data_IF_071521567281
#
_entry.id   IF_071521567281
#
_cell.length_a   1.000
_cell.length_b   1.000
_cell.length_c   1.000
_cell.angle_alpha   90.00
_cell.angle_beta   90.00
_cell.angle_gamma   90.00
#
_symmetry.space_group_name_H-M   'P 1'
#
loop_
_entity.id
_entity.type
_entity.pdbx_description
1 polymer ?
#
# COMPACT_ATOMS: atom_id res chain seq x y z
N UNK A 1 14.93 -8.82 -10.13
CA UNK A 1 14.00 -8.26 -9.43
C UNK A 1 13.70 -6.80 -10.08
N UNK A 2 11.84 -7.25 -10.35
CA UNK A 2 11.47 -6.16 -11.33
C UNK A 2 10.74 -5.24 -10.42
N UNK A 3 10.87 -4.03 -9.79
CA UNK A 3 9.78 -2.76 -9.36
C UNK A 3 9.09 -2.43 -10.63
N UNK A 4 8.26 -2.37 -10.64
CA UNK A 4 6.93 -1.79 -11.72
C UNK A 4 6.53 -0.63 -10.78
N UNK A 5 6.80 0.67 -10.79
CA UNK A 5 6.48 1.87 -10.18
C UNK A 5 5.33 2.15 -11.01
N UNK A 6 4.08 2.09 -10.55
CA UNK A 6 3.20 2.30 -11.67
C UNK A 6 1.86 3.49 -10.17
N UNK A 7 2.48 5.14 -10.91
CA UNK A 7 1.41 5.86 -10.88
C UNK A 7 1.85 6.68 -9.31
N UNK A 8 2.27 7.50 -9.31
CA UNK A 8 2.13 8.22 -7.88
C UNK A 8 0.93 8.71 -8.08
N UNK A 9 -0.52 8.66 -7.64
CA UNK A 9 -1.26 9.20 -7.25
C UNK A 9 -1.77 9.58 -6.31
N UNK A 10 -1.74 10.66 -5.25
CA UNK A 10 -1.89 10.81 -4.08
C UNK A 10 -0.81 10.22 -2.75
N UNK A 11 0.82 10.22 -3.06
CA UNK A 11 1.40 9.45 -1.60
C UNK A 11 1.15 8.13 -1.62
N UNK A 12 0.45 7.27 -2.47
CA UNK A 12 0.56 5.87 -2.66
C UNK A 12 1.25 5.62 -3.35
N UNK A 13 2.24 4.26 -2.13
CA UNK A 13 3.78 3.55 -3.05
C UNK A 13 2.98 2.02 -3.17
N UNK A 14 2.65 1.87 -4.82
CA UNK A 14 2.80 0.39 -5.05
C UNK A 14 4.04 -0.29 -5.04
N UNK A 15 3.82 -1.28 -4.14
CA UNK A 15 5.22 -2.14 -4.76
C UNK A 15 4.05 -4.05 -5.31
N UNK A 16 4.45 -3.25 -6.58
CA UNK A 16 4.56 -5.27 -7.33
C UNK A 16 5.54 -6.36 -6.68
N UNK A 17 5.43 -7.23 -5.94
CA UNK A 17 6.28 -8.40 -6.03
C UNK A 17 6.21 -9.05 -6.51
N UNK A 18 7.00 -10.13 -7.49
CA UNK A 18 7.03 -11.59 -8.20
C UNK A 18 7.62 -12.35 -7.36
N UNK A 19 7.73 -12.94 -6.72
CA UNK A 19 8.02 -14.28 -5.67
C UNK A 19 8.56 -15.66 -7.23
N UNK A 20 10.13 -15.21 -7.89
CA UNK A 20 10.51 -16.39 -8.57
C UNK A 20 10.41 -17.48 -7.75
N UNK A 21 9.32 -18.48 -7.70
CA UNK A 21 8.95 -19.90 -8.09
C UNK A 21 8.68 -21.23 -7.70
N UNK A 22 8.01 -20.67 -6.96
CA UNK A 22 7.01 -21.56 -6.27
C UNK A 22 4.99 -21.42 -6.34
N UNK A 23 4.99 -20.01 -5.91
CA UNK A 23 3.72 -19.23 -5.43
C UNK A 23 2.89 -18.63 -6.46
N UNK A 24 1.53 -18.12 -6.43
CA UNK A 24 0.68 -17.01 -7.16
C UNK A 24 1.69 -15.70 -6.92
N UNK A 25 1.12 -14.89 -7.89
CA UNK A 25 1.55 -13.42 -7.78
C UNK A 25 0.93 -12.66 -6.38
N UNK A 26 2.30 -12.38 -4.95
CA UNK A 26 1.59 -11.17 -4.11
C UNK A 26 1.20 -10.11 -4.55
N UNK A 27 0.30 -8.95 -3.80
CA UNK A 27 0.45 -7.77 -4.25
C UNK A 27 0.86 -7.49 -3.04
N UNK A 28 1.15 -5.72 -2.84
CA UNK A 28 1.38 -5.44 -1.76
C UNK A 28 1.49 -3.41 -1.75
N UNK A 29 0.36 -3.25 -1.33
CA UNK A 29 -0.10 -2.26 -0.79
C UNK A 29 0.54 -1.48 0.25
N UNK A 30 1.31 -0.15 0.23
CA UNK A 30 1.85 0.35 1.34
C UNK A 30 1.38 2.10 1.45
N UNK A 31 1.00 2.71 2.42
CA UNK A 31 0.53 3.95 2.42
C UNK A 31 1.51 4.43 3.72
N UNK A 32 2.52 5.49 3.75
CA UNK A 32 3.05 6.22 4.69
C UNK A 32 2.12 6.79 5.30
N UNK A 33 2.43 6.60 7.45
CA UNK A 33 1.60 7.04 7.94
C UNK A 33 3.25 9.00 8.52
N UNK A 34 2.11 9.67 8.20
CA UNK A 34 2.95 10.93 8.93
C UNK A 34 3.03 11.31 10.65
N UNK A 35 3.64 11.58 11.25
CA UNK A 35 3.35 12.65 12.07
C UNK A 35 3.06 13.78 11.64
N UNK A 36 2.79 14.98 13.42
CA UNK A 36 2.47 16.44 12.89
C UNK A 36 3.08 16.91 12.02
N UNK A 37 4.26 16.89 11.60
CA UNK A 37 5.88 17.42 11.10
C UNK A 37 5.55 17.28 9.72
N UNK A 38 4.40 16.21 9.21
CA UNK A 38 4.77 15.41 7.92
C UNK A 38 5.86 14.69 8.07
N UNK A 39 6.74 14.20 8.95
CA UNK A 39 7.98 13.10 8.62
C UNK A 39 7.21 11.61 8.33
N UNK A 40 7.58 10.87 7.54
CA UNK A 40 7.09 9.63 7.61
C UNK A 40 8.07 8.94 8.80
N UNK A 41 6.82 8.30 9.72
CA UNK A 41 7.39 7.37 11.13
C UNK A 41 6.76 6.32 10.62
N UNK A 42 6.07 5.76 10.00
CA UNK A 42 5.41 4.06 10.02
C UNK A 42 5.09 3.62 8.33
N UNK A 43 4.35 2.89 8.18
CA UNK A 43 4.04 2.43 6.75
C UNK A 43 3.07 1.80 7.41
N UNK A 44 1.35 1.93 6.58
CA UNK A 44 0.51 0.63 6.84
C UNK A 44 0.59 -0.69 5.49
N UNK A 45 0.51 -1.65 5.25
CA UNK A 45 0.66 -2.29 4.32
C UNK A 45 -0.30 -3.50 4.82
N UNK A 46 -0.61 -3.57 3.26
CA UNK A 46 -1.76 -4.79 3.11
C UNK A 46 -0.90 -5.66 2.12
N UNK A 47 -1.46 -7.06 2.27
CA UNK A 47 -0.45 -8.02 1.17
C UNK A 47 -1.65 -9.11 0.72
N UNK A 48 -1.85 -9.49 -0.56
CA UNK A 48 -2.58 -10.87 -0.70
C UNK A 48 -2.04 -11.17 -2.12
N UNK A 49 -2.28 -12.62 -2.24
CA UNK A 49 -2.27 -13.18 -3.66
C UNK A 49 -3.44 -13.07 -4.26
N UNK A 50 -3.09 -13.21 -5.55
CA UNK A 50 -4.04 -12.84 -6.92
C UNK A 50 -5.23 -12.99 -6.57
N UNK A 51 -5.62 -14.16 -5.86
CA UNK A 51 -7.35 -15.04 -5.78
C UNK A 51 -7.91 -14.00 -4.96
N UNK A 52 -7.35 -13.19 -3.85
CA UNK A 52 -7.73 -12.43 -2.77
C UNK A 52 -7.25 -11.13 -2.58
N UNK A 53 -6.45 -10.47 -3.85
CA UNK A 53 -6.37 -9.53 -4.58
C UNK A 53 -6.28 -9.57 -5.82
N UNK A 54 -7.42 -9.22 -6.43
CA UNK A 54 -7.34 -9.27 -7.89
C UNK A 54 -6.65 -7.89 -8.61
N UNK A 55 -6.11 -7.79 -9.41
CA UNK A 55 -5.51 -7.06 -10.86
C UNK A 55 -6.18 -5.28 -10.74
N UNK A 56 -7.95 -5.76 -10.96
CA UNK A 56 -9.32 -4.69 -11.22
C UNK A 56 -9.52 -4.23 -9.53
N UNK A 57 -9.53 -4.66 -8.84
CA UNK A 57 -9.67 -3.85 -7.51
C UNK A 57 -8.41 -3.25 -6.64
N UNK A 58 -7.47 -3.39 -7.15
CA UNK A 58 -6.65 -2.73 -6.81
C UNK A 58 -6.49 -1.34 -6.19
N UNK A 59 -7.26 -0.64 -6.60
CA UNK A 59 -8.09 0.66 -6.68
C UNK A 59 -8.74 0.99 -5.33
N UNK A 60 -9.34 0.05 -5.33
CA UNK A 60 -10.72 -0.03 -4.34
C UNK A 60 -9.89 0.07 -2.62
N UNK A 61 -8.74 -1.55 -3.01
CA UNK A 61 -7.87 -1.82 -1.20
C UNK A 61 -7.38 -0.31 -1.04
N UNK A 62 -6.59 -0.02 -2.34
CA UNK A 62 -5.57 1.37 -2.04
C UNK A 62 -6.61 2.51 -1.62
N UNK A 63 -7.83 2.52 -2.10
CA UNK A 63 -8.53 3.41 -0.99
C UNK A 63 -8.91 3.23 0.39
N UNK A 64 -8.60 1.75 1.06
CA UNK A 64 -9.28 1.66 2.02
C UNK A 64 -8.21 2.32 3.17
N UNK A 65 -6.87 1.18 2.33
CA UNK A 65 -5.54 1.72 3.22
C UNK A 65 -5.28 3.18 3.15
N UNK A 66 -5.72 4.24 2.70
CA UNK A 66 -5.57 5.41 2.50
C UNK A 66 -6.51 5.81 3.53
N UNK A 67 -7.66 5.51 3.79
CA UNK A 67 -8.71 6.15 4.78
C UNK A 67 -7.86 5.41 6.19
N UNK A 68 -7.60 3.97 6.28
CA UNK A 68 -7.24 3.73 7.25
C UNK A 68 -6.26 4.52 7.68
N UNK A 69 -4.60 4.90 6.95
CA UNK A 69 -3.70 5.34 7.14
C UNK A 69 -4.04 7.29 7.64
N UNK A 70 -4.99 7.29 6.54
CA UNK A 70 -5.47 9.06 7.43
C UNK A 70 -5.77 8.94 8.53
N UNK A 71 -6.71 8.16 9.28
CA UNK A 71 -7.02 7.67 10.57
C UNK A 71 -6.00 7.69 11.32
N UNK A 72 -4.77 6.81 11.18
CA UNK A 72 -4.16 6.84 12.20
C UNK A 72 -2.99 8.24 11.70
N UNK A 73 -3.11 8.73 10.62
CA UNK A 73 -2.17 10.36 10.81
C UNK A 73 -2.84 11.18 11.45
N UNK A 74 -4.20 11.54 11.80
CA UNK A 74 -5.26 12.37 12.38
C UNK A 74 -4.79 12.31 13.84
N UNK A 75 -4.63 11.11 14.43
CA UNK A 75 -4.92 10.35 15.78
C UNK A 75 -3.61 10.75 16.39
N UNK A 76 -2.53 10.77 15.54
CA UNK A 76 -0.77 11.07 15.64
C UNK A 76 -0.77 12.77 16.07
N UNK A 77 -1.60 13.33 14.99
CA UNK A 77 -1.43 14.68 15.08
C UNK A 77 -2.61 15.15 16.26
N UNK A 78 -3.33 14.95 16.37
CA UNK A 78 -4.11 15.42 17.62
C UNK A 78 -3.34 15.41 19.23
#
# INVERSE_FOLDING_TARGET
MQVQHNLLINKIIFIKFKLSRIFDEVIWLAIPVYDKNGKVIAAIIISGGRFQMPNERISEFGQYLLAATKMLSDKIRS
#
